data_IF_471109952224
#
_entry.id   IF_471109952224
#
_cell.length_a   1.000
_cell.length_b   1.000
_cell.length_c   1.000
_cell.angle_alpha   90.00
_cell.angle_beta   90.00
_cell.angle_gamma   90.00
#
_symmetry.space_group_name_H-M   'P 1'
#
loop_
_entity.id
_entity.type
_entity.pdbx_description
1 polymer ?
#
# COMPACT_ATOMS: atom_id res chain seq x y z
N UNK A 1 -19.49 -2.17 4.13
CA UNK A 1 -18.40 -4.21 3.67
C UNK A 1 -17.53 -4.11 4.37
N UNK A 2 -17.17 -5.09 5.01
CA UNK A 2 -16.41 -5.68 6.52
C UNK A 2 -14.73 -5.75 5.21
N UNK A 3 -13.97 -5.24 5.92
CA UNK A 3 -11.98 -5.24 5.52
C UNK A 3 -12.10 -6.72 5.65
N UNK A 4 -11.11 -7.11 4.27
CA UNK A 4 -10.69 -8.50 4.60
C UNK A 4 -9.91 -8.92 5.95
N UNK A 5 -8.91 -9.83 5.74
CA UNK A 5 -8.49 -10.28 6.66
C UNK A 5 -7.21 -9.84 6.85
N UNK A 6 -6.34 -8.91 6.00
CA UNK A 6 -5.39 -8.13 6.03
C UNK A 6 -5.47 -6.19 5.49
N UNK A 7 -6.43 -6.04 5.12
CA UNK A 7 -6.90 -4.98 5.17
C UNK A 7 -7.19 -3.58 6.29
N UNK A 8 -6.96 -2.34 5.55
CA UNK A 8 -7.18 -1.61 6.68
C UNK A 8 -9.28 -0.99 6.53
N UNK A 9 -9.60 -1.69 7.90
CA UNK A 9 -11.23 -0.51 7.94
C UNK A 9 -11.13 0.57 7.58
N UNK A 10 -12.24 1.05 7.40
CA UNK A 10 -12.45 2.50 6.98
C UNK A 10 -11.66 3.70 8.22
N UNK A 11 -12.13 3.24 9.34
CA UNK A 11 -11.62 3.63 10.39
C UNK A 11 -10.01 4.00 10.72
N UNK A 12 -9.28 2.55 10.57
CA UNK A 12 -7.92 2.97 10.73
C UNK A 12 -7.24 3.32 9.11
N UNK A 13 -8.19 3.38 8.36
CA UNK A 13 -7.23 4.14 6.76
C UNK A 13 -7.69 5.59 6.74
N UNK A 14 -8.74 5.99 7.38
CA UNK A 14 -8.72 7.55 7.83
C UNK A 14 -7.46 7.88 8.74
N UNK A 15 -7.71 7.32 9.59
CA UNK A 15 -6.18 7.85 10.06
C UNK A 15 -4.68 7.79 9.78
N UNK A 16 -4.41 6.86 8.84
CA UNK A 16 -2.96 7.38 8.00
C UNK A 16 -2.93 7.68 7.09
N UNK A 17 -4.07 7.56 6.32
CA UNK A 17 -4.32 8.41 4.86
C UNK A 17 -3.71 9.85 4.61
N UNK A 18 -3.92 10.95 5.71
CA UNK A 18 -3.26 12.36 5.55
C UNK A 18 -1.95 12.38 5.52
N UNK A 19 -1.10 10.75 6.51
CA UNK A 19 0.53 10.67 6.57
C UNK A 19 1.24 10.36 4.94
N UNK A 20 0.24 9.54 4.45
CA UNK A 20 1.15 9.00 3.84
C UNK A 20 1.69 9.59 2.29
N UNK A 21 2.82 9.86 1.52
CA UNK A 21 3.20 10.48 0.69
C UNK A 21 2.60 9.82 -0.67
N UNK A 22 2.60 10.85 -1.64
CA UNK A 22 1.80 10.58 -2.87
C UNK A 22 0.55 10.61 -3.22
N UNK A 23 -0.13 11.66 -1.90
CA UNK A 23 -1.21 12.46 -2.60
C UNK A 23 -1.50 13.23 -3.59
N UNK A 24 -2.51 13.68 -4.06
CA UNK A 24 -2.95 14.99 -4.84
C UNK A 24 -2.55 16.57 -4.19
N UNK A 25 -1.12 17.10 -4.80
CA UNK A 25 -0.67 18.23 -4.14
C UNK A 25 0.86 17.85 -3.46
N UNK A 26 0.89 16.67 -3.35
CA UNK A 26 2.65 16.25 -2.82
C UNK A 26 3.15 16.32 -4.43
N UNK A 27 4.38 16.70 -3.69
CA UNK A 27 5.61 16.63 -4.81
C UNK A 27 5.65 15.18 -5.78
N UNK A 28 6.09 15.32 -7.17
CA UNK A 28 6.14 14.16 -7.58
C UNK A 28 4.85 13.58 -8.51
N UNK A 29 4.93 12.33 -8.84
CA UNK A 29 3.93 11.84 -9.35
C UNK A 29 2.62 11.33 -7.80
N UNK A 30 1.41 11.82 -8.16
CA UNK A 30 0.23 11.48 -7.75
C UNK A 30 0.12 9.64 -7.60
N UNK A 31 -0.13 8.78 -6.56
CA UNK A 31 -0.52 7.89 -6.47
C UNK A 31 -2.03 7.57 -7.36
N UNK A 32 -2.15 5.96 -7.90
CA UNK A 32 -3.59 6.23 -8.45
C UNK A 32 -4.15 5.69 -7.57
N UNK A 33 -4.25 4.54 -6.14
CA UNK A 33 -4.98 4.40 -5.60
C UNK A 33 -3.69 3.84 -4.12
N UNK A 34 -3.46 4.59 -3.07
CA UNK A 34 -2.84 4.62 -2.43
C UNK A 34 -3.36 3.87 -0.84
N UNK A 35 -4.22 3.12 -1.01
CA UNK A 35 -4.97 2.61 -0.23
C UNK A 35 -5.00 1.07 -1.25
N UNK A 36 -5.06 0.87 -1.74
CA UNK A 36 -4.88 -0.42 -2.60
C UNK A 36 -3.29 -0.65 -2.48
N UNK A 37 -2.15 -0.13 -2.62
CA UNK A 37 -0.92 -0.11 -2.09
C UNK A 37 -0.24 -0.60 -0.97
N UNK A 38 -0.97 -0.01 0.22
CA UNK A 38 -0.80 -0.05 1.74
C UNK A 38 -1.30 -1.38 2.24
N UNK A 39 -3.03 -1.50 1.29
CA UNK A 39 -3.13 -3.03 1.58
C UNK A 39 -2.52 -4.32 0.81
N UNK A 40 -1.82 -4.33 -0.40
CA UNK A 40 -1.08 -5.05 -0.78
C UNK A 40 0.01 -5.35 -0.08
N UNK A 41 1.10 -4.19 0.65
CA UNK A 41 2.22 -4.38 1.50
C UNK A 41 1.81 -5.03 2.66
N UNK A 42 0.47 -4.57 3.51
CA UNK A 42 0.08 -5.60 4.40
C UNK A 42 0.01 -6.80 4.54
N UNK A 43 -0.72 -6.99 3.12
CA UNK A 43 -0.88 -8.72 2.85
C UNK A 43 0.50 -9.46 2.59
N UNK A 44 1.45 -8.76 2.54
CA UNK A 44 2.71 -9.48 2.20
C UNK A 44 3.56 -9.44 3.98
N UNK A 45 3.19 -8.67 4.08
CA UNK A 45 3.66 -8.45 5.81
C UNK A 45 3.06 -9.06 6.39
N UNK A 46 1.93 -9.61 6.91
CA UNK A 46 1.55 -9.94 7.68
C UNK A 46 0.49 -11.65 7.10
N UNK A 47 0.78 -11.99 6.00
CA UNK A 47 0.59 -13.14 5.19
C UNK A 47 2.15 -14.09 5.32
N UNK A 48 3.69 -13.46 5.06
CA UNK A 48 4.88 -13.78 5.01
C UNK A 48 5.28 -14.40 3.56
N UNK A 49 4.12 -13.88 2.70
CA UNK A 49 4.20 -14.40 1.38
C UNK A 49 5.67 -13.76 0.57
N UNK A 50 5.94 -14.48 -0.35
CA UNK A 50 6.98 -13.75 -1.40
C UNK A 50 6.04 -12.91 -2.10
N UNK A 51 6.87 -11.70 -2.73
CA UNK A 51 5.98 -10.20 -3.80
C UNK A 51 5.53 -11.08 -4.90
N UNK A 52 6.38 -11.76 -5.30
CA UNK A 52 5.61 -12.23 -6.77
C UNK A 52 4.10 -13.06 -6.04
N UNK A 53 4.06 -13.21 -5.36
CA UNK A 53 2.79 -14.34 -4.68
C UNK A 53 1.76 -13.08 -4.60
N UNK A 54 1.98 -12.02 -4.30
CA UNK A 54 1.17 -10.98 -4.03
C UNK A 54 -0.01 -11.04 -5.20
N UNK A 55 -1.38 -10.99 -4.84
CA UNK A 55 -2.70 -11.02 -5.09
C UNK A 55 -3.19 -9.81 -6.27
N UNK A 56 -3.29 -10.26 -7.86
CA UNK A 56 -3.32 -9.00 -8.92
C UNK A 56 -4.26 -7.86 -8.21
N UNK A 57 -5.48 -8.30 -7.63
CA UNK A 57 -5.90 -7.11 -7.23
C UNK A 57 -5.54 -6.12 -6.43
N UNK A 58 -4.58 -6.54 -5.96
CA UNK A 58 -3.56 -5.44 -5.42
C UNK A 58 -2.69 -4.45 -6.30
N UNK A 59 -2.67 -4.83 -7.33
CA UNK A 59 -1.91 -4.49 -8.85
C UNK A 59 -0.68 -5.11 -8.76
N UNK A 60 -0.06 -4.88 -9.87
CA UNK A 60 1.33 -5.36 -10.56
C UNK A 60 2.30 -5.44 -9.17
N UNK A 61 2.72 -6.92 -8.97
CA UNK A 61 3.82 -7.44 -8.04
C UNK A 61 4.93 -6.15 -7.52
N UNK A 62 5.69 -5.84 -8.97
CA UNK A 62 6.67 -5.69 -9.13
C UNK A 62 6.84 -4.39 -9.17
N UNK A 63 5.58 -3.52 -9.32
CA UNK A 63 5.32 -2.01 -9.03
C UNK A 63 5.17 -1.79 -7.38
N UNK A 64 4.13 -2.29 -6.87
CA UNK A 64 3.73 -2.66 -5.54
C UNK A 64 5.54 -2.42 -5.17
N UNK A 65 6.56 -3.35 -5.00
CA UNK A 65 7.49 -3.59 -4.49
C UNK A 65 8.02 -2.64 -4.44
N UNK A 66 9.01 -2.04 -6.21
CA UNK A 66 9.25 -1.11 -6.23
C UNK A 66 8.89 0.17 -4.83
N UNK A 67 7.83 0.57 -5.17
CA UNK A 67 6.99 1.72 -4.54
C UNK A 67 7.46 1.27 -2.93
N UNK A 68 7.22 -0.11 -2.29
CA UNK A 68 7.45 -0.23 -1.06
C UNK A 68 8.59 -0.04 -0.86
N UNK A 69 9.68 -1.02 -1.44
CA UNK A 69 11.52 -0.14 -1.35
C UNK A 69 11.87 1.16 -1.22
N UNK A 70 10.85 1.89 -2.13
CA UNK A 70 11.24 3.04 -2.04
C UNK A 70 10.82 4.07 -0.96
N UNK A 71 9.82 3.56 -0.59
CA UNK A 71 9.30 4.31 0.95
C UNK A 71 10.28 3.88 2.15
N UNK A 72 10.50 2.55 2.17
CA UNK A 72 12.08 2.13 3.18
C UNK A 72 13.00 2.92 3.13
N UNK A 73 13.56 2.81 1.80
CA UNK A 73 14.40 3.86 1.84
C UNK A 73 14.40 5.32 1.72
N UNK A 74 13.30 6.03 1.93
CA UNK A 74 12.88 7.16 2.21
C UNK A 74 12.87 7.54 3.96
N UNK A 75 12.18 6.33 4.27
CA UNK A 75 12.21 6.58 5.67
C UNK A 75 10.75 6.13 6.44
N UNK A 76 9.79 6.10 5.48
CA UNK A 76 8.82 6.46 5.80
C UNK A 76 7.85 5.47 6.02
#
# INVERSE_FOLDING_TARGET
MAAKRYELTEAQWARIAPLLPGKAGDAGRTAADNRLFVNGCLWVLRSGAHWSDLPERYGKWKTVHQRFSRWCHAGV
#
